data_IF_826660765486
#
_entry.id   IF_826660765486
#
_cell.length_a   1.000
_cell.length_b   1.000
_cell.length_c   1.000
_cell.angle_alpha   90.00
_cell.angle_beta   90.00
_cell.angle_gamma   90.00
#
_symmetry.space_group_name_H-M   'P 1'
#
loop_
_entity.id
_entity.type
_entity.pdbx_description
1 polymer ?
#
# COMPACT_ATOMS: atom_id res chain seq x y z
N UNK A 1 5.40 4.35 -2.42
CA UNK A 1 4.71 5.29 -1.28
C UNK A 1 3.79 4.14 -0.53
N UNK A 2 3.68 4.36 1.13
CA UNK A 2 2.50 4.26 1.88
C UNK A 2 1.28 5.08 2.31
N UNK A 3 0.22 4.49 2.30
CA UNK A 3 -0.70 5.38 3.27
C UNK A 3 -0.94 4.70 4.37
N UNK A 4 -1.40 6.02 5.54
CA UNK A 4 -1.86 5.46 7.09
C UNK A 4 -3.46 5.86 7.18
N UNK A 5 -3.66 5.08 8.23
CA UNK A 5 -4.88 5.52 8.70
C UNK A 5 -4.90 6.71 9.52
N UNK A 6 -5.48 7.93 9.42
CA UNK A 6 -5.57 9.32 10.63
C UNK A 6 -7.34 9.60 10.40
N UNK A 7 -7.95 8.79 12.08
CA UNK A 7 -8.74 8.41 12.09
C UNK A 7 -9.88 8.19 10.90
N UNK A 8 -10.53 8.74 10.09
CA UNK A 8 -11.56 8.40 8.63
C UNK A 8 -10.42 8.99 7.69
N UNK A 9 -9.13 9.22 7.61
CA UNK A 9 -8.76 9.80 7.17
C UNK A 9 -7.55 8.96 6.06
N UNK A 10 -7.66 8.65 4.94
CA UNK A 10 -6.19 8.03 4.62
C UNK A 10 -4.98 8.98 3.64
N UNK A 11 -4.39 9.29 4.00
CA UNK A 11 -3.15 9.99 4.08
C UNK A 11 -1.70 9.33 3.52
N UNK A 12 -0.63 10.00 2.60
CA UNK A 12 -0.17 9.73 2.65
C UNK A 12 0.86 9.86 3.82
N UNK A 13 1.80 8.37 4.11
CA UNK A 13 2.44 8.06 5.15
C UNK A 13 4.31 8.70 4.68
N UNK A 14 4.51 7.78 3.81
CA UNK A 14 6.14 8.00 3.19
C UNK A 14 6.13 7.63 1.51
N UNK A 15 6.77 8.28 1.14
CA UNK A 15 7.37 8.27 0.11
C UNK A 15 8.85 8.03 -0.10
N UNK A 16 9.47 6.90 -0.95
CA UNK A 16 11.00 6.31 -0.97
C UNK A 16 11.02 5.39 -1.80
N UNK A 17 12.59 5.09 -2.18
CA UNK A 17 13.16 4.21 -3.69
C UNK A 17 13.35 3.08 -2.94
N UNK A 18 13.72 2.94 -1.37
CA UNK A 18 14.24 1.98 -0.91
C UNK A 18 13.27 0.63 -0.36
N UNK A 19 13.52 -0.34 -0.48
CA UNK A 19 12.53 -1.58 -0.29
C UNK A 19 12.58 -1.86 1.04
N UNK A 20 13.55 -1.88 1.74
CA UNK A 20 13.52 -2.63 3.53
C UNK A 20 12.64 -0.94 4.02
N UNK A 21 12.79 0.03 3.86
CA UNK A 21 12.55 1.15 3.95
C UNK A 21 10.60 0.95 4.16
N UNK A 22 10.17 0.50 3.31
CA UNK A 22 9.10 0.94 2.39
C UNK A 22 8.09 -0.44 3.07
N UNK A 23 9.32 -1.88 3.47
CA UNK A 23 8.72 -2.99 4.10
C UNK A 23 8.46 -2.36 6.10
N UNK A 24 9.41 -1.68 6.65
CA UNK A 24 9.42 -1.70 7.73
C UNK A 24 8.19 -0.73 8.36
N UNK A 25 7.73 0.03 7.51
CA UNK A 25 6.31 0.99 7.60
C UNK A 25 5.30 -0.01 8.01
N UNK A 26 5.50 -0.81 7.75
CA UNK A 26 3.99 -2.64 7.92
C UNK A 26 4.06 -2.35 9.51
N UNK A 27 3.32 -2.45 9.93
CA UNK A 27 3.28 -2.76 11.41
C UNK A 27 2.14 -3.65 12.09
N UNK A 28 2.03 -4.48 13.05
CA UNK A 28 1.24 -5.12 13.35
C UNK A 28 0.28 -4.53 13.86
N UNK A 29 -0.03 -3.40 14.61
CA UNK A 29 -1.14 -2.60 14.74
C UNK A 29 -1.86 -2.01 14.51
N UNK A 30 -1.41 -1.30 13.05
CA UNK A 30 -1.82 -0.86 11.57
C UNK A 30 -2.73 -1.38 11.17
N UNK A 31 -3.88 -1.05 10.07
CA UNK A 31 -4.12 -1.36 8.63
C UNK A 31 -3.53 -0.29 7.96
N UNK A 32 -3.19 -0.56 6.53
CA UNK A 32 -2.06 0.46 5.86
C UNK A 32 -2.30 0.33 4.07
N UNK A 33 -1.94 0.64 3.37
CA UNK A 33 -2.09 0.59 2.14
C UNK A 33 -0.24 0.51 1.77
N UNK A 34 -0.41 0.10 0.04
CA UNK A 34 1.31 0.32 -0.07
C UNK A 34 1.29 0.18 -1.73
N UNK A 35 1.80 1.21 -1.91
CA UNK A 35 1.85 0.80 -3.06
C UNK A 35 3.20 1.48 -3.99
N UNK A 36 4.22 0.52 -5.20
CA UNK A 36 5.75 0.21 -5.14
C UNK A 36 5.63 -0.66 -6.82
N UNK A 37 6.74 0.60 -7.28
CA UNK A 37 7.07 -0.17 -8.49
C UNK A 37 8.41 -0.94 -7.92
N UNK A 38 8.33 -2.75 -8.63
CA UNK A 38 9.04 -3.70 -8.84
C UNK A 38 9.47 -3.58 -10.07
N UNK A 39 11.26 -4.15 -10.45
CA UNK A 39 11.46 -4.25 -11.33
C UNK A 39 11.82 -5.45 -11.53
N UNK A 40 11.35 -6.53 -12.76
CA UNK A 40 11.65 -7.88 -12.50
C UNK A 40 12.18 -8.06 -14.10
N UNK A 41 13.05 -9.03 -14.33
CA UNK A 41 13.22 -9.71 -15.69
C UNK A 41 14.95 -9.82 -15.32
N UNK A 42 15.37 -10.08 -16.80
CA UNK A 42 17.20 -10.75 -16.81
C UNK A 42 17.50 -9.48 -18.07
N UNK A 43 18.39 -9.47 -17.98
CA UNK A 43 19.03 -8.26 -19.02
C UNK A 43 18.42 -8.07 -20.68
N UNK A 44 17.74 -9.07 -21.35
CA UNK A 44 16.99 -8.53 -22.01
C UNK A 44 15.24 -8.20 -21.83
N UNK A 45 15.05 -8.34 -20.42
CA UNK A 45 13.80 -8.08 -20.55
C UNK A 45 13.26 -7.73 -19.36
N UNK A 46 13.71 -6.74 -18.68
CA UNK A 46 13.20 -5.70 -17.71
C UNK A 46 12.00 -4.92 -18.14
N UNK A 47 11.19 -5.36 -17.20
CA UNK A 47 9.74 -4.69 -17.30
C UNK A 47 9.40 -4.19 -15.48
N UNK A 48 8.71 -3.19 -15.79
CA UNK A 48 8.41 -2.29 -14.43
C UNK A 48 7.11 -3.10 -14.67
N UNK A 49 7.03 -3.32 -12.89
CA UNK A 49 5.58 -3.85 -12.51
C UNK A 49 5.44 -3.13 -11.15
N UNK A 50 4.14 -3.01 -11.28
CA UNK A 50 3.42 -2.20 -9.97
C UNK A 50 2.84 -3.27 -8.91
N UNK A 51 3.09 -3.45 -7.70
CA UNK A 51 2.04 -3.95 -6.70
C UNK A 51 1.22 -3.07 -5.65
N UNK A 52 0.22 -3.13 -5.05
CA UNK A 52 -0.77 -2.46 -4.54
C UNK A 52 -0.84 -3.24 -3.24
N UNK A 53 -0.87 -2.80 -2.71
CA UNK A 53 -0.32 -4.15 -0.99
C UNK A 53 -1.53 -3.57 -0.13
N UNK A 54 -2.00 -4.30 0.29
CA UNK A 54 -2.80 -4.00 1.34
C UNK A 54 -2.80 -5.05 2.55
N UNK A 55 -2.01 -4.06 3.68
CA UNK A 55 -1.79 -4.43 5.09
C UNK A 55 -3.42 -4.76 6.27
N UNK A 56 -2.97 -5.26 6.84
CA UNK A 56 -3.75 -5.93 7.88
C UNK A 56 -3.32 -6.74 9.14
N UNK A 57 -2.42 -5.39 9.86
CA UNK A 57 -1.44 -6.06 10.95
C UNK A 57 -2.63 -7.10 12.19
N UNK A 58 -1.70 -8.20 12.56
CA UNK A 58 -2.41 -8.99 13.29
C UNK A 58 -3.23 -8.41 14.05
N UNK A 59 -2.94 -7.56 15.19
CA UNK A 59 -3.10 -6.87 16.34
C UNK A 59 -4.62 -5.72 16.18
N UNK A 60 -4.25 -5.71 14.70
CA UNK A 60 -5.84 -4.46 13.90
C UNK A 60 -7.26 -5.24 14.60
N UNK A 61 -7.97 -4.08 14.87
CA UNK A 61 -9.24 -4.63 16.04
C UNK A 61 -10.27 -5.33 14.84
N UNK A 62 -11.14 -6.22 14.60
CA UNK A 62 -12.21 -6.92 13.73
C UNK A 62 -12.91 -5.75 12.83
N UNK A 63 -13.58 -4.97 13.77
CA UNK A 63 -14.13 -3.37 13.39
C UNK A 63 -13.72 -2.86 11.98
N UNK A 64 -12.38 -2.42 12.69
CA UNK A 64 -11.04 -1.78 11.43
C UNK A 64 -10.67 -2.53 9.97
N UNK A 65 -10.32 -3.77 10.58
CA UNK A 65 -10.56 -5.35 9.47
C UNK A 65 -11.72 -4.89 8.60
N UNK A 66 -12.87 -5.22 8.98
CA UNK A 66 -14.15 -5.30 8.62
C UNK A 66 -14.42 -3.91 7.29
N UNK A 67 -13.90 -2.88 7.92
CA UNK A 67 -14.09 -1.55 7.07
C UNK A 67 -12.73 -1.54 5.96
N UNK A 68 -11.72 -2.41 5.53
CA UNK A 68 -10.55 -2.72 4.96
C UNK A 68 -10.94 -2.98 3.48
N UNK A 69 -12.00 -3.26 3.59
CA UNK A 69 -12.69 -3.93 1.68
C UNK A 69 -13.13 -2.82 1.32
N UNK A 70 -13.66 -1.99 1.65
CA UNK A 70 -14.37 -0.87 1.50
C UNK A 70 -13.25 -0.04 1.05
N UNK A 71 -11.98 0.43 1.83
CA UNK A 71 -11.55 1.86 1.81
C UNK A 71 -10.42 1.12 0.88
N UNK A 72 -10.40 0.03 0.42
CA UNK A 72 -9.21 -0.52 -0.61
C UNK A 72 -9.88 -0.43 -1.86
N UNK A 73 -10.97 -0.44 -2.28
CA UNK A 73 -11.50 -0.37 -3.56
C UNK A 73 -11.46 1.30 -3.63
N UNK A 74 -11.63 1.96 -2.79
CA UNK A 74 -11.25 3.61 -3.11
C UNK A 74 -10.40 4.10 -3.32
N UNK A 75 -9.37 3.41 -2.70
CA UNK A 75 -7.89 3.94 -2.83
C UNK A 75 -7.18 2.97 -4.32
N UNK A 76 -8.24 1.94 -4.81
CA UNK A 76 -8.02 1.49 -6.25
C UNK A 76 -8.39 2.48 -7.17
N UNK A 77 -8.95 2.95 -7.04
CA UNK A 77 -10.14 4.37 -7.76
C UNK A 77 -9.05 5.28 -7.83
N UNK A 78 -8.51 5.65 -7.02
CA UNK A 78 -7.51 6.87 -6.93
C UNK A 78 -6.35 6.79 -7.53
N UNK A 79 -5.69 5.22 -7.56
CA UNK A 79 -4.44 5.22 -8.03
C UNK A 79 -4.69 4.63 -9.62
N UNK A 80 -5.56 4.56 -9.99
CA UNK A 80 -6.16 3.65 -11.67
C UNK A 80 -6.32 4.87 -12.24
N UNK A 81 -7.33 6.13 -11.57
CA UNK A 81 -7.36 7.72 -12.33
C UNK A 81 -5.98 8.48 -12.53
N UNK A 82 -4.87 8.24 -11.25
CA UNK A 82 -3.82 8.98 -11.69
C UNK A 82 -2.53 8.62 -12.36
N UNK A 83 -3.31 7.59 -13.34
CA UNK A 83 -2.36 6.95 -14.37
C UNK A 83 -2.77 6.86 -15.94
N UNK A 84 -4.03 7.22 -16.35
CA UNK A 84 -4.43 7.60 -17.11
C UNK A 84 -4.03 8.81 -17.68
#
# INVERSE_FOLDING_TARGET
FTLRFNGNLIEVDSKGSDYDEFVSKFTDEERMFGYVRVTTGDEMSKRAKFAFITWSGSQVSPIKKAKLSVDKALVKHVIKVSRS
#
